data_IF_458756029241
#
_entry.id   IF_458756029241
#
_cell.length_a   1.000
_cell.length_b   1.000
_cell.length_c   1.000
_cell.angle_alpha   90.00
_cell.angle_beta   90.00
_cell.angle_gamma   90.00
#
_symmetry.space_group_name_H-M   'P 1'
#
loop_
_entity.id
_entity.type
_entity.pdbx_description
1 polymer ?
#
# COMPACT_ATOMS: atom_id res chain seq x y z
N UNK A 1 -3.32 -5.77 29.27
CA UNK A 1 -4.65 -5.08 28.93
C UNK A 1 -3.95 -4.89 27.97
N UNK A 2 -4.44 -5.14 26.47
CA UNK A 2 -4.52 -4.64 25.39
C UNK A 2 -5.35 -2.99 24.98
N UNK A 3 -4.48 -1.78 24.83
CA UNK A 3 -5.44 -0.63 24.26
C UNK A 3 -5.58 -1.29 22.98
N UNK A 4 -6.62 -0.83 22.56
CA UNK A 4 -7.70 -0.80 21.05
C UNK A 4 -7.35 0.36 20.36
N UNK A 5 -7.09 -0.27 19.20
CA UNK A 5 -6.87 0.86 17.75
C UNK A 5 -8.08 1.99 18.26
N UNK A 6 -7.79 3.44 18.26
CA UNK A 6 -8.38 3.97 17.46
C UNK A 6 -9.26 3.90 16.15
N UNK A 7 -10.77 4.66 16.60
CA UNK A 7 -10.73 4.61 15.07
C UNK A 7 -9.88 5.22 14.17
N UNK A 8 -9.25 6.60 14.07
CA UNK A 8 -8.64 7.46 13.46
C UNK A 8 -7.37 6.48 13.62
N UNK A 9 -6.37 5.60 14.18
CA UNK A 9 -5.81 4.75 13.93
C UNK A 9 -6.09 3.37 12.91
N UNK A 10 -7.41 3.08 13.04
CA UNK A 10 -7.61 1.90 12.09
C UNK A 10 -7.60 2.98 10.76
N UNK A 11 -8.56 3.77 10.80
CA UNK A 11 -8.69 4.29 9.35
C UNK A 11 -7.33 4.91 8.56
N UNK A 12 -6.57 5.33 9.27
CA UNK A 12 -5.01 5.53 8.57
C UNK A 12 -4.29 4.52 8.25
N UNK A 13 -4.39 3.04 9.17
CA UNK A 13 -4.16 1.93 8.54
C UNK A 13 -5.00 1.06 7.35
N UNK A 14 -5.82 1.58 7.36
CA UNK A 14 -6.49 1.07 6.47
C UNK A 14 -6.44 2.23 4.97
N UNK A 15 -6.04 3.38 4.96
CA UNK A 15 -5.56 4.05 4.12
C UNK A 15 -4.21 4.14 3.62
N UNK A 16 -3.29 3.61 4.47
CA UNK A 16 -1.66 3.67 3.97
C UNK A 16 -2.52 2.26 3.04
N UNK A 17 -2.87 1.18 3.83
CA UNK A 17 -2.84 -0.16 2.64
C UNK A 17 -3.26 0.02 1.65
N UNK A 18 -4.61 1.03 1.32
CA UNK A 18 -4.88 0.91 -0.19
C UNK A 18 -4.00 1.86 -0.74
N UNK A 19 -3.12 2.92 -0.42
CA UNK A 19 -2.66 3.75 -1.09
C UNK A 19 -1.59 2.65 -1.85
N UNK A 20 -0.92 1.71 -0.69
CA UNK A 20 0.43 1.12 -0.63
C UNK A 20 -0.06 -0.28 -2.18
N UNK A 21 -0.97 -0.77 -2.35
CA UNK A 21 -2.24 -1.68 -2.88
C UNK A 21 -1.91 -0.99 -3.89
N UNK A 22 -2.31 0.40 -4.06
CA UNK A 22 -2.46 0.92 -5.97
C UNK A 22 -0.86 1.37 -6.31
N UNK A 23 -0.46 1.99 -5.64
CA UNK A 23 0.96 2.11 -6.36
C UNK A 23 1.94 0.99 -6.83
N UNK A 24 1.54 -0.46 -5.74
CA UNK A 24 2.44 -1.78 -5.88
C UNK A 24 1.57 -1.92 -7.76
N UNK A 25 0.39 -1.79 -8.12
CA UNK A 25 -0.45 -2.08 -9.07
C UNK A 25 -0.17 -1.44 -10.61
N UNK A 26 0.33 0.41 -10.06
CA UNK A 26 0.53 1.08 -11.08
C UNK A 26 2.22 0.61 -11.71
N UNK A 27 3.17 0.01 -10.55
CA UNK A 27 4.12 0.08 -10.80
C UNK A 27 4.44 -1.45 -11.52
N UNK A 28 3.95 -2.10 -10.94
CA UNK A 28 3.48 -3.72 -11.96
C UNK A 28 2.95 -3.78 -13.03
N UNK A 29 2.16 -2.19 -13.64
CA UNK A 29 1.88 -1.95 -15.05
C UNK A 29 2.99 -1.23 -16.10
N UNK A 30 4.17 -0.87 -15.61
CA UNK A 30 4.89 -0.39 -16.25
C UNK A 30 5.71 0.73 -16.16
N UNK A 31 4.42 1.52 -15.10
CA UNK A 31 4.49 2.96 -14.97
C UNK A 31 5.71 2.84 -14.03
N UNK A 32 6.65 3.22 -13.96
CA UNK A 32 7.59 4.01 -12.63
C UNK A 32 7.13 5.16 -12.27
N UNK A 33 7.09 4.93 -10.90
CA UNK A 33 6.68 5.53 -9.52
C UNK A 33 7.73 5.36 -8.63
N UNK A 34 8.40 6.69 -8.49
CA UNK A 34 9.28 6.66 -7.33
C UNK A 34 9.08 6.38 -6.53
N UNK A 35 9.13 4.99 -5.62
CA UNK A 35 7.90 4.94 -4.44
C UNK A 35 8.97 5.06 -2.77
N UNK A 36 10.58 5.35 -2.91
CA UNK A 36 11.32 6.34 -2.19
C UNK A 36 10.99 7.60 -1.55
N UNK A 37 10.68 8.36 -2.46
CA UNK A 37 10.23 9.80 -2.10
C UNK A 37 8.91 9.75 -2.15
N UNK A 38 8.06 9.10 -2.89
CA UNK A 38 6.37 9.34 -2.28
C UNK A 38 6.46 9.03 -0.70
N UNK A 39 7.15 7.88 -0.21
CA UNK A 39 7.33 7.42 1.38
C UNK A 39 7.89 8.54 2.38
N UNK A 40 8.76 10.00 1.95
CA UNK A 40 9.12 10.79 2.64
C UNK A 40 7.76 11.58 2.80
N UNK A 41 7.06 11.74 1.99
CA UNK A 41 5.34 12.34 2.08
C UNK A 41 4.78 12.16 3.42
N UNK A 42 5.14 10.45 3.91
CA UNK A 42 4.54 10.10 4.86
C UNK A 42 4.34 10.23 6.59
N UNK A 43 3.97 10.11 7.63
CA UNK A 43 4.39 10.41 9.09
C UNK A 43 5.24 9.00 8.85
N UNK A 44 6.26 8.86 10.17
CA UNK A 44 6.78 8.47 10.45
C UNK A 44 6.65 7.31 10.85
N UNK A 45 5.42 6.67 11.22
CA UNK A 45 4.87 5.78 11.58
C UNK A 45 3.94 4.73 10.49
N UNK A 46 3.73 5.84 9.52
CA UNK A 46 3.32 5.25 8.82
C UNK A 46 3.89 4.54 7.37
N UNK A 47 5.06 5.02 7.42
CA UNK A 47 6.40 4.41 6.02
C UNK A 47 6.57 3.07 6.55
N UNK A 48 6.99 2.71 7.42
CA UNK A 48 7.12 1.21 7.86
C UNK A 48 5.40 0.41 7.07
N UNK A 49 4.62 0.39 7.57
CA UNK A 49 3.44 0.22 7.48
C UNK A 49 3.33 -0.04 5.48
N UNK A 50 3.52 0.97 5.15
CA UNK A 50 3.41 1.19 4.05
C UNK A 50 4.48 0.79 2.96
N UNK A 51 6.05 0.40 3.26
CA UNK A 51 6.91 -0.09 2.99
C UNK A 51 6.67 -1.82 2.79
N UNK A 52 6.10 -2.29 3.59
CA UNK A 52 5.30 -3.89 4.12
C UNK A 52 4.44 -4.17 3.50
N UNK A 53 3.49 -3.14 2.95
CA UNK A 53 1.86 -3.63 2.23
C UNK A 53 2.52 -3.72 0.87
N UNK A 54 3.70 -2.59 0.62
CA UNK A 54 3.85 -2.45 -1.17
C UNK A 54 4.50 -3.66 -1.88
N UNK A 55 5.66 -3.64 -0.50
CA UNK A 55 6.20 -5.12 -0.81
C UNK A 55 5.70 -6.04 -1.17
N UNK A 56 4.49 -6.31 0.02
CA UNK A 56 3.41 -7.63 -0.03
C UNK A 56 2.65 -7.37 -1.72
N UNK A 57 2.00 -6.29 -2.06
CA UNK A 57 1.41 -5.98 -3.46
C UNK A 57 2.16 -6.48 -4.57
N UNK A 58 3.84 -5.73 -4.32
CA UNK A 58 4.08 -6.07 -5.84
C UNK A 58 5.03 -7.35 -5.33
N UNK A 59 5.51 -8.10 -4.74
CA UNK A 59 5.86 -9.31 -4.74
C UNK A 59 5.03 -10.10 -4.91
N UNK A 60 3.86 -10.22 -4.55
CA UNK A 60 2.70 -11.06 -5.33
C UNK A 60 2.47 -11.45 -6.38
N UNK A 61 2.96 -10.35 -7.44
CA UNK A 61 2.93 -10.30 -9.11
C UNK A 61 1.29 -10.40 -9.15
N UNK A 62 0.66 -9.76 -9.06
CA UNK A 62 -1.09 -10.17 -9.61
C UNK A 62 -0.88 -10.51 -11.10
N UNK A 63 -1.37 -12.08 -11.06
CA UNK A 63 -1.47 -12.98 -12.24
C UNK A 63 -2.21 -12.16 -13.05
N UNK A 64 -2.45 -10.78 -13.21
CA UNK A 64 -3.72 -9.91 -13.88
C UNK A 64 -2.89 -8.64 -14.77
N UNK A 65 -1.93 -8.98 -15.56
CA UNK A 65 -1.19 -8.79 -16.55
C UNK A 65 -2.72 -8.99 -17.28
N UNK A 66 -3.19 -7.56 -17.19
CA UNK A 66 -4.35 -7.76 -18.13
C UNK A 66 -5.72 -7.11 -17.40
N UNK A 67 -6.22 -6.79 -16.21
CA UNK A 67 -7.23 -6.33 -15.64
C UNK A 67 -6.55 -4.81 -15.62
N UNK A 68 -8.20 -4.34 -15.96
CA UNK A 68 -8.09 -2.55 -16.14
C UNK A 68 -7.78 -1.78 -14.44
N UNK A 69 -8.32 -2.71 -13.60
CA UNK A 69 -8.28 -2.12 -11.76
C UNK A 69 -7.51 -2.82 -10.98
N UNK A 70 -7.34 -2.49 -9.92
CA UNK A 70 -6.44 -3.16 -8.90
C UNK A 70 -7.09 -4.00 -8.25
N UNK A 71 -7.14 -5.42 -8.20
CA UNK A 71 -7.85 -6.37 -7.41
C UNK A 71 -9.05 -6.11 -5.63
N UNK A 72 -9.58 -6.41 -5.56
CA UNK A 72 -10.43 -6.21 -4.69
C UNK A 72 -9.68 -6.52 -3.53
N UNK A 73 -9.72 -5.75 -2.15
CA UNK A 73 -9.55 -6.26 -0.85
C UNK A 73 -9.97 -8.18 -0.62
N UNK A 74 -9.53 -8.85 0.27
CA UNK A 74 -9.87 -9.89 0.50
C UNK A 74 -10.69 -9.47 2.04
#
# INVERSE_FOLDING_TARGET
GGMLLTEMEISNIRNITLIARRLAWINAKRTHIDIPSFAELLFSGQKALFFEQYNYFHSRRYTTAGTSKPPDLP
#
